data_IF_924728837194
#
_entry.id   IF_924728837194
#
_cell.length_a   1.000
_cell.length_b   1.000
_cell.length_c   1.000
_cell.angle_alpha   90.00
_cell.angle_beta   90.00
_cell.angle_gamma   90.00
#
_symmetry.space_group_name_H-M   'P 1'
#
loop_
_entity.id
_entity.type
_entity.pdbx_description
1 polymer ?
#
# COMPACT_ATOMS: atom_id res chain seq x y z
N UNK A 1 -6.25 26.51 -20.83
CA UNK A 1 -7.12 25.74 -21.89
C UNK A 1 -6.11 23.98 -21.25
N UNK A 2 -6.39 23.17 -20.78
CA UNK A 2 -5.68 21.89 -20.81
C UNK A 2 -6.66 20.88 -20.10
N UNK A 3 -7.67 20.58 -21.22
CA UNK A 3 -8.48 19.02 -21.13
C UNK A 3 -7.50 18.31 -21.75
N UNK A 4 -8.32 16.75 -21.54
CA UNK A 4 -7.97 16.22 -21.70
C UNK A 4 -6.55 15.10 -21.32
N UNK A 5 -7.61 14.20 -20.17
CA UNK A 5 -7.77 12.55 -20.33
C UNK A 5 -8.84 12.46 -19.42
N UNK A 6 -10.14 12.66 -20.26
CA UNK A 6 -11.74 11.96 -19.65
C UNK A 6 -11.88 10.70 -20.52
N UNK A 7 -12.47 9.61 -19.85
CA UNK A 7 -13.20 8.65 -20.69
C UNK A 7 -11.80 7.20 -20.72
N UNK A 8 -12.61 5.91 -20.16
CA UNK A 8 -13.86 5.83 -20.01
C UNK A 8 -13.74 4.30 -19.29
N UNK A 9 -14.47 4.26 -18.21
CA UNK A 9 -14.57 2.78 -17.72
C UNK A 9 -15.83 2.70 -16.52
N UNK A 10 -16.26 3.74 -15.91
CA UNK A 10 -17.76 4.13 -15.51
C UNK A 10 -18.87 3.35 -15.95
N UNK A 11 -18.46 1.86 -15.65
CA UNK A 11 -19.20 1.15 -15.93
C UNK A 11 -19.15 0.13 -15.53
N UNK A 12 -18.35 -0.32 -14.10
CA UNK A 12 -18.26 -1.44 -13.56
C UNK A 12 -19.06 -1.00 -12.24
N UNK A 13 -19.54 -1.56 -12.08
CA UNK A 13 -20.93 -1.79 -10.12
C UNK A 13 -20.18 -1.76 -9.64
N UNK A 14 -19.84 -0.44 -9.05
CA UNK A 14 -18.89 -0.29 -7.64
C UNK A 14 -18.75 -0.96 -6.04
N UNK A 15 -19.42 -2.04 -6.76
CA UNK A 15 -19.59 -2.99 -5.42
C UNK A 15 -18.49 -3.58 -5.35
N UNK A 16 -17.82 -3.60 -4.14
CA UNK A 16 -16.70 -4.41 -3.89
C UNK A 16 -17.09 -5.47 -3.81
N UNK A 17 -16.10 -6.84 -4.59
CA UNK A 17 -16.33 -8.00 -4.61
C UNK A 17 -16.71 -8.75 -3.61
N UNK A 18 -17.43 -9.33 -3.24
CA UNK A 18 -17.82 -10.28 -2.37
C UNK A 18 -17.82 -11.59 -2.00
N UNK A 19 -17.83 -12.38 -3.30
CA UNK A 19 -17.06 -13.53 -3.56
C UNK A 19 -15.68 -14.13 -2.97
N UNK A 20 -14.43 -12.75 -2.59
CA UNK A 20 -13.38 -13.41 -2.14
C UNK A 20 -12.17 -13.51 -3.24
N UNK A 21 -12.44 -13.55 -4.25
CA UNK A 21 -11.53 -13.23 -5.49
C UNK A 21 -10.56 -12.32 -5.28
N UNK A 22 -9.26 -12.59 -5.77
CA UNK A 22 -8.35 -11.90 -5.96
C UNK A 22 -7.72 -11.67 -6.99
N UNK A 23 -7.73 -10.72 -7.56
CA UNK A 23 -6.78 -10.04 -9.12
C UNK A 23 -5.23 -9.60 -8.73
N UNK A 24 -4.66 -9.08 -8.07
CA UNK A 24 -3.83 -8.63 -7.83
C UNK A 24 -2.77 -9.10 -6.74
N UNK A 25 -3.48 -9.70 -5.77
CA UNK A 25 -2.33 -10.44 -5.04
C UNK A 25 -1.54 -11.86 -5.20
N UNK A 26 -1.17 -11.85 -6.17
CA UNK A 26 0.05 -12.69 -6.72
C UNK A 26 1.36 -12.62 -6.10
N UNK A 27 2.56 -13.71 -6.17
CA UNK A 27 3.54 -13.39 -5.37
C UNK A 27 4.48 -12.89 -5.90
N UNK A 28 4.16 -13.25 -7.61
CA UNK A 28 5.67 -12.06 -8.46
C UNK A 28 4.94 -10.74 -8.32
N UNK A 29 3.93 -10.10 -8.03
CA UNK A 29 3.39 -8.86 -7.87
C UNK A 29 3.84 -8.66 -6.17
N UNK A 30 3.66 -8.87 -5.53
CA UNK A 30 4.17 -8.54 -3.88
C UNK A 30 5.74 -8.60 -3.91
N UNK A 31 6.60 -9.11 -4.47
CA UNK A 31 8.09 -9.93 -4.36
C UNK A 31 8.67 -8.48 -5.85
N UNK A 32 7.62 -8.16 -6.08
CA UNK A 32 8.37 -7.17 -7.59
C UNK A 32 9.75 -6.30 -7.00
N UNK A 33 10.76 -6.36 -7.26
CA UNK A 33 11.82 -5.62 -7.25
C UNK A 33 11.36 -4.08 -7.20
N UNK A 34 12.18 -3.37 -6.23
CA UNK A 34 11.79 -1.56 -6.63
C UNK A 34 12.34 -1.30 -7.45
N UNK A 35 13.40 -1.46 -7.99
CA UNK A 35 13.96 -1.27 -9.71
C UNK A 35 15.06 -2.52 -10.03
N UNK A 36 14.36 -2.41 -11.47
CA UNK A 36 15.01 -3.58 -12.61
C UNK A 36 16.73 -4.15 -11.97
N UNK A 37 17.38 -2.95 -11.21
CA UNK A 37 18.56 -3.23 -10.98
C UNK A 37 19.20 -3.23 -9.55
N UNK A 38 17.74 -3.91 -9.03
CA UNK A 38 18.25 -3.50 -7.08
C UNK A 38 18.80 -4.56 -6.50
N UNK A 39 19.72 -4.31 -6.02
CA UNK A 39 20.82 -5.72 -5.71
C UNK A 39 19.70 -6.19 -4.86
N UNK A 40 19.61 -7.72 -4.92
CA UNK A 40 19.61 -8.83 -4.25
C UNK A 40 20.18 -9.90 -4.23
N UNK A 41 19.75 -10.83 -2.60
CA UNK A 41 20.72 -11.62 -2.71
C UNK A 41 21.06 -13.28 -4.11
N UNK A 42 19.89 -12.86 -4.65
CA UNK A 42 19.74 -13.44 -6.69
C UNK A 42 20.96 -12.71 -6.89
N UNK A 43 21.00 -11.69 -7.16
CA UNK A 43 21.41 -10.52 -8.14
C UNK A 43 22.57 -9.46 -7.63
N UNK A 44 23.83 -10.23 -7.17
CA UNK A 44 24.57 -9.39 -6.92
C UNK A 44 25.36 -8.76 -7.73
N UNK A 45 26.11 -7.64 -7.94
CA UNK A 45 26.89 -7.49 -9.05
C UNK A 45 28.14 -7.71 -9.01
N UNK A 46 28.84 -8.10 -9.79
CA UNK A 46 29.79 -8.65 -10.22
C UNK A 46 31.03 -8.28 -9.62
N UNK A 47 31.08 -7.38 -9.36
CA UNK A 47 32.35 -6.29 -8.92
C UNK A 47 32.07 -6.38 -7.58
N UNK A 48 31.43 -6.57 -6.62
CA UNK A 48 31.04 -6.48 -5.35
C UNK A 48 31.90 -6.69 -4.33
N UNK A 49 33.17 -7.91 -4.74
CA UNK A 49 34.44 -8.08 -4.13
C UNK A 49 35.53 -7.86 -5.07
N UNK A 50 35.68 -6.70 -5.57
CA UNK A 50 37.07 -6.00 -5.89
C UNK A 50 37.53 -5.16 -5.15
N UNK A 51 38.14 -5.41 -5.09
CA UNK A 51 39.30 -4.47 -4.43
C UNK A 51 39.78 -3.30 -4.85
N UNK A 52 39.74 -1.93 -4.50
CA UNK A 52 39.81 -0.58 -5.26
C UNK A 52 41.54 -0.52 -4.70
N UNK A 53 41.92 -0.52 -5.80
CA UNK A 53 43.38 0.08 -5.32
C UNK A 53 44.05 0.50 -6.68
N UNK A 54 44.89 1.93 -6.48
CA UNK A 54 44.93 2.97 -7.83
C UNK A 54 46.57 2.99 -7.45
N UNK A 55 47.03 2.69 -6.28
CA UNK A 55 48.53 2.35 -5.99
C UNK A 55 49.14 1.27 -6.76
N UNK A 56 50.25 1.21 -7.36
CA UNK A 56 50.80 -0.21 -7.99
C UNK A 56 51.25 -0.47 -6.84
N UNK A 57 51.42 -1.75 -7.08
CA UNK A 57 52.62 -2.87 -5.75
C UNK A 57 53.80 -2.12 -6.54
N UNK A 58 54.61 -2.16 -5.42
CA UNK A 58 55.86 -2.04 -5.04
C UNK A 58 56.86 -3.55 -4.68
N UNK A 59 56.69 -4.25 -5.64
CA UNK A 59 57.68 -5.62 -5.53
C UNK A 59 58.58 -5.69 -5.42
N UNK A 60 59.25 -5.01 -5.08
CA UNK A 60 60.84 -4.72 -4.97
C UNK A 60 61.33 -3.41 -4.34
N UNK A 61 62.47 -3.25 -3.77
CA UNK A 61 63.14 -2.27 -2.90
C UNK A 61 63.46 -1.74 -4.22
N UNK A 62 62.93 -0.23 -4.18
CA UNK A 62 64.14 0.54 -5.20
C UNK A 62 63.81 2.31 -4.71
N UNK A 63 64.96 2.80 -5.09
CA UNK A 63 65.20 4.39 -5.10
C UNK A 63 63.80 5.41 -5.65
N UNK A 64 62.94 6.21 -5.19
CA UNK A 64 62.02 7.39 -5.47
C UNK A 64 62.81 8.47 -5.94
N UNK A 65 62.30 8.95 -7.04
CA UNK A 65 62.87 10.55 -7.63
C UNK A 65 62.21 11.71 -6.83
N UNK A 66 62.59 12.72 -6.48
CA UNK A 66 61.71 14.17 -6.03
C UNK A 66 60.49 14.17 -6.75
N UNK A 67 60.76 13.70 -8.08
CA UNK A 67 59.04 14.40 -8.96
C UNK A 67 58.04 13.20 -8.54
N UNK A 68 58.92 12.18 -8.19
CA UNK A 68 57.99 10.69 -7.59
C UNK A 68 56.90 11.16 -6.64
N UNK A 69 58.14 11.26 -5.79
CA UNK A 69 57.39 11.73 -4.69
C UNK A 69 56.09 13.00 -4.46
N UNK A 70 56.59 13.93 -4.82
CA UNK A 70 55.65 14.47 -5.10
C UNK A 70 54.53 14.60 -5.17
N UNK A 71 54.31 13.69 -6.78
CA UNK A 71 53.60 13.05 -7.57
C UNK A 71 52.25 12.27 -6.68
N UNK A 72 53.41 11.53 -5.63
CA UNK A 72 52.61 10.40 -4.86
C UNK A 72 52.07 11.29 -3.18
N UNK A 73 52.69 12.31 -2.99
CA UNK A 73 52.29 13.63 -2.12
C UNK A 73 50.84 14.00 -2.78
N UNK A 74 51.06 14.91 -4.08
CA UNK A 74 49.46 15.20 -4.27
C UNK A 74 48.76 13.90 -4.25
N UNK A 75 48.79 12.80 -4.90
CA UNK A 75 48.21 11.69 -4.74
C UNK A 75 47.42 10.90 -3.61
N UNK A 76 48.36 11.06 -2.74
CA UNK A 76 48.04 11.03 -1.29
C UNK A 76 46.20 12.40 -0.91
N UNK A 77 46.93 13.78 -1.17
CA UNK A 77 46.24 14.40 -0.35
C UNK A 77 44.34 14.50 -1.69
N UNK A 78 44.71 14.07 -3.10
CA UNK A 78 43.54 13.63 -3.33
C UNK A 78 42.89 12.14 -3.03
N UNK A 79 43.10 11.39 -2.76
CA UNK A 79 42.84 10.36 -2.35
C UNK A 79 41.98 10.37 -1.05
N UNK A 80 42.45 11.42 0.01
CA UNK A 80 42.31 11.47 1.27
C UNK A 80 41.07 12.22 1.43
N UNK A 81 41.05 13.32 0.19
CA UNK A 81 39.63 13.89 -0.11
C UNK A 81 38.11 13.04 -0.78
N UNK A 82 39.12 12.13 -1.84
CA UNK A 82 38.05 11.54 -2.20
C UNK A 82 37.47 10.24 -0.92
N UNK A 83 38.32 9.87 -0.31
CA UNK A 83 37.94 9.12 0.83
C UNK A 83 36.63 9.84 1.97
N UNK A 84 36.51 11.15 1.99
CA UNK A 84 36.26 11.95 2.59
C UNK A 84 34.77 12.03 2.06
N UNK A 85 34.90 12.24 1.14
CA UNK A 85 33.63 12.60 0.45
C UNK A 85 33.11 11.49 -0.17
N UNK A 86 33.30 10.48 -0.20
CA UNK A 86 32.88 8.91 0.00
C UNK A 86 32.34 8.64 1.36
N UNK A 87 33.08 8.71 2.31
CA UNK A 87 32.51 8.55 3.49
C UNK A 87 30.72 9.68 4.16
N UNK A 88 30.82 10.40 3.56
CA UNK A 88 30.03 11.53 3.53
C UNK A 88 28.38 11.03 2.12
N UNK A 89 29.33 10.77 1.10
CA UNK A 89 27.88 9.91 0.23
C UNK A 89 27.46 8.66 0.84
N UNK A 90 28.14 7.86 1.47
CA UNK A 90 27.50 6.50 2.07
C UNK A 90 26.77 7.14 3.32
N UNK A 91 27.18 8.07 4.05
CA UNK A 91 26.47 8.72 5.09
C UNK A 91 25.19 8.77 4.53
N UNK A 92 24.72 9.78 3.87
CA UNK A 92 23.66 10.38 2.91
C UNK A 92 22.66 9.42 2.40
N UNK A 93 23.51 8.22 1.94
CA UNK A 93 22.66 7.56 0.74
C UNK A 93 21.82 6.75 1.99
N UNK A 94 22.55 5.99 2.86
CA UNK A 94 22.19 5.60 4.29
C UNK A 94 20.61 6.02 4.12
N UNK A 95 20.89 7.44 5.19
CA UNK A 95 19.40 8.03 5.20
C UNK A 95 18.67 8.25 4.39
N UNK A 96 18.89 8.70 3.06
CA UNK A 96 17.45 9.08 2.07
C UNK A 96 17.18 7.19 1.80
N UNK A 97 17.86 6.22 1.79
CA UNK A 97 17.07 5.06 1.83
C UNK A 97 16.18 4.52 2.76
N UNK A 98 16.54 4.81 4.15
CA UNK A 98 15.98 4.77 5.25
C UNK A 98 14.55 5.65 5.31
N UNK A 99 14.96 6.60 4.88
CA UNK A 99 13.52 7.50 4.91
C UNK A 99 12.43 7.37 3.99
N UNK A 100 13.04 6.87 2.83
CA UNK A 100 12.21 6.08 1.34
C UNK A 100 11.89 4.85 1.95
N UNK A 101 12.20 4.12 2.63
CA UNK A 101 11.63 2.65 3.25
C UNK A 101 10.90 3.21 4.20
N UNK A 102 10.56 3.99 4.73
CA UNK A 102 9.29 4.98 5.82
C UNK A 102 8.61 4.76 5.28
N UNK A 103 8.29 5.80 4.32
CA UNK A 103 7.49 6.18 3.22
C UNK A 103 6.44 5.17 2.85
N UNK A 104 7.41 3.94 2.04
CA UNK A 104 6.91 2.98 1.27
C UNK A 104 6.52 2.08 3.17
N UNK A 105 6.60 2.15 3.77
CA UNK A 105 6.51 1.28 5.23
C UNK A 105 4.64 2.27 5.47
N UNK A 106 5.00 3.16 5.39
CA UNK A 106 3.90 4.43 5.64
C UNK A 106 2.35 4.23 4.91
N UNK A 107 2.82 4.18 3.55
CA UNK A 107 2.50 4.16 2.84
C UNK A 107 1.20 3.04 2.07
N UNK A 108 2.29 1.72 2.16
CA UNK A 108 1.53 0.14 2.42
C UNK A 108 0.38 0.52 3.73
N UNK A 109 0.76 1.00 4.78
CA UNK A 109 -0.22 0.82 6.42
C UNK A 109 -1.45 1.88 5.66
N UNK A 110 -1.31 3.02 5.11
CA UNK A 110 -2.69 3.76 5.05
C UNK A 110 -3.35 2.83 3.81
N UNK A 111 -2.50 2.11 3.00
CA UNK A 111 -3.67 1.18 1.76
C UNK A 111 -4.60 0.06 2.84
N UNK A 112 -3.33 -1.01 4.21
CA UNK A 112 -3.89 -1.54 4.70
C UNK A 112 -5.26 -1.07 5.36
N UNK A 113 -5.35 0.41 6.13
CA UNK A 113 -6.14 1.32 6.90
C UNK A 113 -7.59 1.03 6.42
N UNK A 114 -7.34 1.81 5.09
CA UNK A 114 -8.40 1.77 3.87
C UNK A 114 -8.97 0.38 3.98
N UNK A 115 -8.40 -0.24 3.57
CA UNK A 115 -8.95 -1.98 3.01
C UNK A 115 -9.84 -2.62 4.57
N UNK A 116 -9.25 -2.18 5.75
CA UNK A 116 -9.65 -2.51 7.14
C UNK A 116 -11.14 -1.74 7.50
N UNK A 117 -11.21 -0.08 6.96
CA UNK A 117 -12.41 0.43 7.65
C UNK A 117 -13.59 0.10 5.83
N UNK A 118 -13.23 -0.13 5.18
CA UNK A 118 -14.21 -0.58 4.02
C UNK A 118 -14.72 -2.30 4.23
N UNK A 119 -13.90 -2.90 4.86
CA UNK A 119 -14.59 -4.66 5.40
C UNK A 119 -15.47 -4.04 6.46
N UNK A 120 -15.07 -3.49 7.86
CA UNK A 120 -15.82 -3.20 8.80
C UNK A 120 -17.13 -2.37 8.54
N UNK A 121 -17.03 -1.37 7.47
CA UNK A 121 -18.39 -0.66 6.75
C UNK A 121 -19.53 -1.46 5.83
N UNK A 122 -19.05 -2.63 5.10
CA UNK A 122 -19.58 -3.29 4.65
C UNK A 122 -20.19 -4.31 5.49
N UNK A 123 -19.24 -4.84 6.38
CA UNK A 123 -19.85 -5.66 7.69
C UNK A 123 -21.06 -4.71 8.21
N UNK A 124 -20.82 -3.75 8.72
CA UNK A 124 -21.97 -2.87 9.54
C UNK A 124 -23.44 -2.71 8.93
N UNK A 125 -23.05 -2.68 7.17
CA UNK A 125 -24.45 -2.62 6.16
C UNK A 125 -25.05 -4.26 6.57
N UNK A 126 -24.28 -5.33 5.94
CA UNK A 126 -24.93 -6.52 6.07
C UNK A 126 -25.52 -6.83 7.12
N UNK A 127 -24.93 -6.24 8.65
CA UNK A 127 -25.37 -6.83 9.74
C UNK A 127 -27.00 -5.88 9.87
N UNK A 128 -26.95 -5.17 9.64
CA UNK A 128 -28.15 -3.94 9.51
C UNK A 128 -29.49 -4.39 8.38
N UNK A 129 -29.04 -4.72 7.19
CA UNK A 129 -29.51 -5.26 6.31
C UNK A 129 -30.25 -7.13 6.73
N UNK A 130 -29.56 -7.53 7.77
CA UNK A 130 -29.67 -9.04 8.20
C UNK A 130 -30.69 -8.70 8.95
N UNK A 131 -30.73 -7.51 9.94
CA UNK A 131 -31.39 -7.18 11.14
C UNK A 131 -32.90 -6.64 10.27
N UNK A 132 -32.70 -6.05 9.63
CA UNK A 132 -34.18 -5.21 8.93
C UNK A 132 -35.14 -6.75 8.44
N UNK A 133 -33.91 -7.29 7.58
CA UNK A 133 -34.77 -8.90 6.89
C UNK A 133 -35.43 -9.43 7.92
N UNK A 134 -34.68 -9.72 9.20
CA UNK A 134 -35.99 -10.60 10.19
C UNK A 134 -36.70 -9.72 10.76
N UNK A 135 -36.94 -8.70 10.58
CA UNK A 135 -38.02 -7.85 11.29
C UNK A 135 -39.07 -7.47 10.21
N UNK A 136 -38.71 -8.05 9.50
CA UNK A 136 -39.95 -7.90 8.46
C UNK A 136 -41.08 -8.69 8.53
N UNK A 137 -41.32 -10.13 8.79
CA UNK A 137 -42.50 -10.71 9.30
C UNK A 137 -43.15 -9.89 10.57
N UNK A 138 -42.47 -9.62 11.91
CA UNK A 138 -43.09 -8.84 12.50
C UNK A 138 -43.54 -7.59 12.38
N UNK A 139 -43.31 -6.82 11.49
CA UNK A 139 -43.47 -5.71 10.57
C UNK A 139 -44.89 -6.18 10.01
N UNK A 140 -44.83 -7.10 9.52
CA UNK A 140 -46.30 -8.29 8.24
C UNK A 140 -47.13 -7.93 9.21
N UNK A 141 -46.92 -8.64 10.67
CA UNK A 141 -47.88 -9.51 11.33
C UNK A 141 -48.36 -8.10 12.32
N UNK A 142 -48.08 -6.63 12.20
CA UNK A 142 -48.48 -5.56 13.06
C UNK A 142 -49.36 -5.41 11.81
N UNK A 143 -49.19 -4.92 10.72
CA UNK A 143 -49.87 -4.29 9.76
C UNK A 143 -51.29 -5.41 9.15
N UNK A 144 -51.26 -6.72 10.03
CA UNK A 144 -52.18 -7.45 9.48
C UNK A 144 -53.32 -7.48 10.93
N UNK A 145 -52.41 -6.94 11.80
CA UNK A 145 -53.36 -6.68 13.55
C UNK A 145 -54.52 -5.92 13.23
N UNK A 146 -53.74 -4.82 12.85
CA UNK A 146 -54.43 -3.43 12.43
C UNK A 146 -55.23 -3.56 11.68
N UNK A 147 -55.43 -4.48 10.55
CA UNK A 147 -56.61 -4.45 9.72
C UNK A 147 -57.35 -5.46 10.32
N UNK A 148 -57.53 -6.31 11.06
CA UNK A 148 -58.06 -7.42 11.98
C UNK A 148 -58.98 -6.11 12.57
N UNK A 149 -58.11 -5.24 13.67
CA UNK A 149 -59.39 -4.48 14.65
C UNK A 149 -60.05 -3.54 13.57
N UNK A 150 -59.78 -2.78 12.61
CA UNK A 150 -60.13 -2.24 12.30
C UNK A 150 -61.53 -2.53 11.28
N UNK A 151 -61.53 -3.92 11.28
CA UNK A 151 -62.53 -5.10 10.84
C UNK A 151 -63.71 -5.44 11.45
N UNK A 152 -62.98 -5.24 12.99
CA UNK A 152 -63.55 -5.58 13.94
C UNK A 152 -64.71 -4.53 15.00
N UNK A 153 -63.94 -3.25 14.46
CA UNK A 153 -64.68 -2.00 14.82
C UNK A 153 -65.52 -1.87 13.94
N UNK A 154 -65.65 -2.10 12.12
CA UNK A 154 -66.66 -1.77 11.44
C UNK A 154 -67.90 -2.64 11.75
N UNK A 155 -67.21 -4.16 11.59
CA UNK A 155 -68.15 -5.25 12.46
C UNK A 155 -69.53 -4.34 13.40
N UNK A 156 -68.65 -4.14 14.75
CA UNK A 156 -69.56 -3.59 16.06
C UNK A 156 -70.62 -2.14 15.36
N UNK A 157 -69.65 -1.42 14.76
CA UNK A 157 -70.34 -0.20 14.36
C UNK A 157 -72.11 -0.47 13.39
N UNK A 158 -71.80 -1.58 12.25
CA UNK A 158 -72.97 -1.82 11.51
C UNK A 158 -73.55 -2.73 12.36
N UNK A 159 -73.81 -3.23 13.14
CA UNK A 159 -74.12 -4.21 14.13
C UNK A 159 -75.00 -3.54 15.06
N UNK A 160 -74.68 -2.31 15.33
CA UNK A 160 -75.14 -1.36 16.45
C UNK A 160 -76.02 -0.56 15.25
N UNK A 161 -75.57 -0.13 14.67
CA UNK A 161 -77.15 0.77 13.13
C UNK A 161 -77.85 -0.52 12.81
N UNK A 162 -77.64 -1.39 12.52
CA UNK A 162 -78.40 -2.58 12.15
C UNK A 162 -79.96 -2.91 13.60
N UNK A 163 -79.61 -2.50 14.39
CA UNK A 163 -80.22 -2.51 15.81
C UNK A 163 -81.23 -1.29 15.90
N UNK A 164 -80.79 -0.02 15.69
CA UNK A 164 -81.32 1.06 15.25
C UNK A 164 -82.73 1.20 14.76
#
# INVERSE_FOLDING_TARGET
MLGFLRGDDFKSSTIAPVDGSHKGISKDNVFKRSADNAITPDNPPETIFDTYRTMPVCDRVREFTPEEADGLSELARVKKQNATATKKAADKHEVILKAEAKINRHGQRMIRNEAEFEVKTQGYKGTTAKSLHGMRPRYAAMGKGLEKSEQLADQAINNLMAQL
#
